data_IF_797374962455
#
_entry.id   IF_797374962455
#
_cell.length_a   1.000
_cell.length_b   1.000
_cell.length_c   1.000
_cell.angle_alpha   90.00
_cell.angle_beta   90.00
_cell.angle_gamma   90.00
#
_symmetry.space_group_name_H-M   'P 1'
#
loop_
_entity.id
_entity.type
_entity.pdbx_description
1 polymer ?
#
# COMPACT_ATOMS: atom_id res chain seq x y z
N UNK A 1 15.48 5.48 -10.17
CA UNK A 1 14.71 4.72 -9.17
C UNK A 1 15.48 3.98 -7.69
N UNK A 2 15.15 4.20 -6.87
CA UNK A 2 16.40 3.12 -5.86
C UNK A 2 15.07 2.32 -5.77
N UNK A 3 15.92 0.70 -5.04
CA UNK A 3 14.63 -0.68 -5.16
C UNK A 3 14.57 0.23 -3.60
N UNK A 4 13.29 -0.27 -3.61
CA UNK A 4 12.73 -0.56 -1.96
C UNK A 4 13.48 -1.21 -1.34
N UNK A 5 13.80 -2.66 -1.56
CA UNK A 5 15.16 -3.53 -0.66
C UNK A 5 16.39 -2.21 -0.24
N UNK A 6 16.81 -1.64 -1.29
CA UNK A 6 17.90 -0.69 -1.02
C UNK A 6 17.72 0.85 0.27
N UNK A 7 16.91 0.42 0.52
CA UNK A 7 15.77 1.69 2.13
C UNK A 7 16.65 1.27 3.17
N UNK A 8 16.76 1.86 4.13
CA UNK A 8 17.53 1.54 5.91
C UNK A 8 15.79 0.56 6.36
N UNK A 9 15.10 1.30 5.72
CA UNK A 9 13.29 0.69 5.89
C UNK A 9 13.54 -0.73 6.23
N UNK A 10 13.89 -1.41 5.41
CA UNK A 10 13.97 -3.17 4.80
C UNK A 10 15.33 -3.46 5.09
N UNK A 11 16.41 -2.99 6.14
CA UNK A 11 17.69 -3.98 6.37
C UNK A 11 17.75 -4.77 6.98
N UNK A 12 16.43 -5.25 7.84
CA UNK A 12 15.81 -6.24 8.86
C UNK A 12 15.76 -7.18 8.22
N UNK A 13 14.95 -7.43 6.80
CA UNK A 13 14.59 -8.24 5.76
C UNK A 13 14.88 -8.11 4.42
N UNK A 14 15.76 -7.29 3.99
CA UNK A 14 16.61 -7.61 2.77
C UNK A 14 16.74 -8.23 2.48
N UNK A 15 17.50 -8.95 2.74
CA UNK A 15 18.59 -10.33 2.81
C UNK A 15 17.83 -11.36 2.37
N UNK A 16 16.60 -11.55 3.45
CA UNK A 16 15.83 -12.91 3.42
C UNK A 16 14.81 -12.38 2.26
N UNK A 17 14.05 -11.28 1.77
CA UNK A 17 13.46 -11.16 0.52
C UNK A 17 14.26 -11.53 -0.63
N UNK A 18 15.32 -11.14 -1.20
CA UNK A 18 16.60 -10.83 -1.87
C UNK A 18 16.61 -12.63 -2.20
N UNK A 19 17.10 -13.55 -1.41
CA UNK A 19 17.36 -14.58 -1.24
C UNK A 19 16.17 -15.21 -2.00
N UNK A 20 14.83 -14.94 -1.34
CA UNK A 20 13.42 -15.28 -2.05
C UNK A 20 13.43 -15.33 -3.43
N UNK A 21 13.93 -14.27 -3.55
CA UNK A 21 13.58 -13.33 -5.11
C UNK A 21 14.07 -14.48 -6.09
N UNK A 22 15.98 -14.63 -5.59
CA UNK A 22 16.60 -15.87 -6.29
C UNK A 22 16.15 -17.26 -6.39
N UNK A 23 15.17 -17.63 -5.11
CA UNK A 23 14.74 -19.37 -5.57
C UNK A 23 13.35 -18.50 -6.21
N UNK A 24 12.91 -18.31 -6.43
CA UNK A 24 11.36 -18.12 -7.01
C UNK A 24 11.80 -18.09 -8.36
N UNK A 25 13.13 -17.13 -8.69
CA UNK A 25 13.24 -16.58 -9.95
C UNK A 25 14.01 -18.59 -10.86
N UNK A 26 14.82 -19.31 -9.73
CA UNK A 26 15.16 -20.11 -10.24
C UNK A 26 13.95 -21.64 -10.56
N UNK A 27 12.67 -21.24 -9.75
CA UNK A 27 12.00 -22.33 -9.19
C UNK A 27 11.59 -22.77 -11.13
N UNK A 28 11.72 -24.07 -11.57
CA UNK A 28 10.78 -24.89 -12.32
C UNK A 28 9.31 -25.04 -12.09
N UNK A 29 9.14 -25.02 -11.09
CA UNK A 29 7.62 -25.36 -10.48
C UNK A 29 6.51 -24.14 -10.54
N UNK A 30 5.46 -24.44 -10.51
CA UNK A 30 4.21 -23.57 -10.08
C UNK A 30 4.46 -23.09 -8.71
N UNK A 31 4.29 -21.93 -8.17
CA UNK A 31 4.50 -21.19 -6.90
C UNK A 31 3.03 -20.81 -6.86
N UNK A 32 2.71 -21.76 -5.43
CA UNK A 32 1.38 -21.38 -4.96
C UNK A 32 1.69 -19.75 -4.03
N UNK A 33 0.38 -19.09 -4.38
CA UNK A 33 0.61 -17.65 -3.52
C UNK A 33 -0.67 -17.61 -2.56
N UNK A 34 -0.15 -17.86 -1.61
CA UNK A 34 -2.01 -17.86 -0.64
C UNK A 34 -1.92 -16.56 0.35
N UNK A 35 -3.14 -16.10 0.39
CA UNK A 35 -3.15 -15.08 1.69
C UNK A 35 -5.06 -15.33 2.29
N UNK A 36 -5.21 -14.69 3.30
CA UNK A 36 -6.38 -14.23 3.68
C UNK A 36 -7.39 -14.04 2.23
N UNK A 37 -8.43 -14.02 2.81
CA UNK A 37 -9.44 -13.80 1.54
C UNK A 37 -9.88 -11.76 1.79
N UNK A 38 -8.69 -11.16 2.31
CA UNK A 38 -9.29 -9.85 2.49
C UNK A 38 -8.28 -8.71 1.75
N UNK A 39 -8.51 -7.39 2.18
CA UNK A 39 -8.48 -6.13 1.20
C UNK A 39 -6.70 -6.61 1.76
N UNK A 40 -6.09 -6.23 2.38
CA UNK A 40 -4.37 -6.42 2.38
C UNK A 40 -4.21 -7.65 1.70
N UNK A 41 -4.70 -9.03 2.29
CA UNK A 41 -4.18 -9.71 1.45
C UNK A 41 -4.48 -9.50 -0.13
N UNK A 42 -5.18 -8.99 -1.07
CA UNK A 42 -5.23 -8.76 -2.33
C UNK A 42 -4.40 -7.61 -2.67
N UNK A 43 -3.74 -7.00 -1.94
CA UNK A 43 -2.80 -5.96 -2.04
C UNK A 43 -1.22 -6.35 -2.04
N UNK A 44 -1.24 -7.74 -1.39
CA UNK A 44 -0.18 -8.24 -1.20
C UNK A 44 -0.02 -9.31 -2.28
N UNK A 45 -0.39 -10.22 -2.44
CA UNK A 45 -0.79 -10.79 -3.72
C UNK A 45 -0.31 -10.05 -5.23
N UNK A 46 -1.06 -9.19 -5.67
CA UNK A 46 -1.17 -8.26 -6.47
C UNK A 46 0.58 -8.18 -7.06
N UNK A 47 0.94 -7.13 -6.19
CA UNK A 47 2.56 -7.06 -6.66
C UNK A 47 3.10 -8.31 -7.01
N UNK A 48 3.24 -9.32 -6.11
CA UNK A 48 3.75 -11.07 -6.71
C UNK A 48 2.98 -11.45 -7.91
N UNK A 49 2.19 -11.24 -8.11
CA UNK A 49 1.56 -12.12 -9.34
C UNK A 49 2.41 -10.88 -10.37
N UNK A 50 2.05 -9.62 -10.84
CA UNK A 50 2.46 -9.10 -12.07
C UNK A 50 3.87 -9.24 -11.82
N UNK A 51 4.96 -9.43 -10.67
CA UNK A 51 6.25 -9.69 -10.88
C UNK A 51 6.69 -11.12 -11.95
N UNK A 52 5.73 -12.11 -10.91
CA UNK A 52 5.48 -13.29 -11.88
C UNK A 52 5.16 -13.44 -13.29
N UNK A 53 4.37 -12.65 -13.64
CA UNK A 53 3.69 -12.56 -15.31
C UNK A 53 4.73 -11.82 -15.84
N UNK A 54 5.65 -10.64 -15.55
CA UNK A 54 6.56 -10.20 -16.03
C UNK A 54 7.83 -11.13 -16.47
N UNK A 55 8.04 -11.23 -15.26
CA UNK A 55 9.12 -12.78 -15.10
C UNK A 55 8.74 -14.20 -15.85
N UNK A 56 7.40 -14.21 -16.67
CA UNK A 56 6.95 -15.46 -17.50
C UNK A 56 7.48 -16.96 -16.05
N UNK A 57 6.96 -16.48 -15.26
CA UNK A 57 7.38 -17.46 -14.07
C UNK A 57 5.90 -18.57 -13.77
N UNK A 58 5.38 -19.58 -13.67
CA UNK A 58 4.23 -19.80 -13.65
C UNK A 58 3.86 -20.12 -11.96
N UNK A 59 2.80 -19.55 -11.79
CA UNK A 59 2.32 -19.37 -10.78
C UNK A 59 0.25 -20.46 -10.13
N UNK A 60 0.46 -20.33 -9.00
CA UNK A 60 -1.04 -20.20 -8.87
C UNK A 60 -1.53 -19.33 -7.70
N UNK A 61 -2.62 -18.26 -7.65
CA UNK A 61 -3.21 -17.94 -6.99
C UNK A 61 -4.35 -18.58 -6.38
N UNK A 62 -4.27 -18.52 -4.54
CA UNK A 62 -4.94 -19.14 -3.52
C UNK A 62 -5.78 -18.06 -2.53
N UNK A 63 -6.97 -17.74 -2.14
CA UNK A 63 -7.13 -16.52 -1.02
C UNK A 63 -8.17 -17.58 -0.36
N UNK A 64 -7.31 -17.75 0.79
CA UNK A 64 -7.11 -19.19 1.76
C UNK A 64 -6.88 -19.00 3.40
N UNK A 65 -7.35 -19.23 4.19
CA UNK A 65 -6.72 -18.82 5.58
C UNK A 65 -6.01 -20.20 6.16
N UNK A 66 -5.55 -21.03 5.60
CA UNK A 66 -5.08 -22.05 5.99
C UNK A 66 -3.23 -22.29 5.50
N UNK A 67 -2.65 -22.97 6.04
CA UNK A 67 -1.16 -22.48 5.50
C UNK A 67 -1.13 -23.62 4.80
N UNK A 68 -0.53 -23.73 3.69
CA UNK A 68 -0.20 -24.78 2.76
C UNK A 68 0.53 -26.16 2.66
N UNK A 69 0.23 -26.91 3.05
CA UNK A 69 0.97 -28.48 2.78
C UNK A 69 2.07 -28.60 2.06
N UNK A 70 1.83 -28.55 0.61
CA UNK A 70 2.93 -28.91 -0.38
C UNK A 70 3.91 -27.58 -1.10
N UNK A 71 5.26 -27.09 -0.70
CA UNK A 71 5.59 -26.12 -1.50
C UNK A 71 5.94 -26.57 -3.21
N UNK A 72 6.26 -25.43 -4.01
CA UNK A 72 6.80 -24.22 -3.65
C UNK A 72 5.74 -23.55 -3.34
N UNK A 73 5.83 -22.46 -2.56
CA UNK A 73 4.58 -21.54 -1.78
C UNK A 73 5.22 -20.29 -1.09
N UNK A 74 3.99 -19.24 -1.55
CA UNK A 74 4.64 -17.98 -1.10
C UNK A 74 2.89 -17.73 0.13
N UNK A 75 3.15 -17.54 1.68
CA UNK A 75 1.86 -17.77 2.53
C UNK A 75 2.45 -15.87 2.80
N UNK A 76 1.14 -15.30 2.32
CA UNK A 76 1.00 -13.85 3.18
C UNK A 76 0.59 -14.05 4.29
N UNK A 77 1.04 -13.34 5.44
CA UNK A 77 0.06 -13.86 6.59
C UNK A 77 -0.63 -12.51 6.56
N UNK A 78 -1.55 -12.24 8.30
CA UNK A 78 -2.93 -11.68 8.06
C UNK A 78 -2.26 -10.42 9.02
N UNK A 79 -2.61 -9.18 8.66
CA UNK A 79 -2.30 -7.83 9.25
C UNK A 79 -1.68 -7.57 11.04
N UNK A 80 -2.51 -8.81 11.43
CA UNK A 80 -1.71 -8.74 13.13
C UNK A 80 -0.66 -9.65 13.43
N UNK A 81 -0.43 -10.03 12.17
CA UNK A 81 1.02 -11.31 12.92
C UNK A 81 2.22 -10.34 12.11
N UNK A 82 3.14 -9.90 12.99
CA UNK A 82 4.35 -9.69 13.36
C UNK A 82 5.47 -10.95 13.96
N UNK A 83 5.49 -11.49 13.64
CA UNK A 83 6.55 -12.69 13.73
C UNK A 83 7.45 -12.72 12.65
N UNK A 84 7.51 -11.79 11.82
CA UNK A 84 8.56 -11.52 10.69
C UNK A 84 8.78 -12.48 9.83
N UNK A 85 8.74 -12.26 8.98
CA UNK A 85 9.11 -12.93 7.81
C UNK A 85 9.96 -14.09 7.49
N UNK A 86 9.42 -15.14 7.31
CA UNK A 86 10.99 -16.71 7.37
C UNK A 86 10.64 -17.29 6.11
N UNK A 87 11.86 -17.53 5.61
CA UNK A 87 12.25 -18.75 4.39
C UNK A 87 12.89 -19.92 4.44
N UNK A 88 12.29 -21.22 4.11
CA UNK A 88 13.10 -22.45 4.02
C UNK A 88 13.00 -22.21 2.31
N UNK A 89 14.24 -22.54 2.07
CA UNK A 89 15.33 -22.71 0.75
C UNK A 89 14.66 -24.00 0.02
N UNK A 90 14.90 -25.21 0.54
CA UNK A 90 14.51 -26.50 0.00
C UNK A 90 13.56 -27.37 0.64
N UNK A 91 12.30 -27.53 0.40
CA UNK A 91 11.96 -26.96 -0.71
C UNK A 91 11.31 -25.34 -0.33
N UNK A 92 11.01 -24.62 -1.71
CA UNK A 92 10.52 -23.04 -1.21
C UNK A 92 9.37 -23.04 -0.40
N UNK A 93 9.51 -22.35 0.40
CA UNK A 93 8.96 -21.99 1.60
C UNK A 93 9.01 -20.13 2.30
N UNK A 94 8.19 -19.64 1.47
CA UNK A 94 8.21 -18.55 2.08
C UNK A 94 7.11 -18.04 2.70
N UNK A 95 7.42 -17.32 4.28
CA UNK A 95 5.71 -16.45 4.64
C UNK A 95 6.32 -15.05 5.23
N UNK A 96 5.72 -14.35 4.56
CA UNK A 96 5.10 -12.72 4.36
C UNK A 96 4.47 -12.37 5.88
N UNK A 97 5.26 -11.57 6.87
CA UNK A 97 4.60 -11.43 7.92
C UNK A 97 5.11 -9.86 8.27
N UNK A 98 3.96 -8.87 8.44
CA UNK A 98 4.50 -7.60 9.48
C UNK A 98 5.72 -7.54 10.26
N UNK A 99 6.22 -6.75 10.27
CA UNK A 99 7.86 -6.65 11.17
C UNK A 99 7.57 -5.11 11.99
N UNK A 100 8.48 -4.93 13.06
CA UNK A 100 8.21 -3.53 13.65
C UNK A 100 9.76 -3.34 12.73
N UNK A 101 9.86 -2.27 12.27
CA UNK A 101 11.26 -1.27 12.23
C UNK A 101 11.59 0.02 12.49
N UNK A 102 12.68 0.49 12.31
CA UNK A 102 13.12 2.19 12.49
C UNK A 102 12.36 2.88 11.27
N UNK A 103 11.59 3.95 11.16
CA UNK A 103 11.12 4.64 9.94
C UNK A 103 12.22 5.80 10.03
N UNK A 104 11.77 6.59 11.11
CA UNK A 104 13.05 8.26 11.30
C UNK A 104 13.44 8.53 12.45
N UNK A 105 14.80 9.13 11.85
CA UNK A 105 15.37 9.73 12.93
C UNK A 105 15.27 11.05 13.70
N UNK A 106 14.91 11.44 14.64
CA UNK A 106 14.05 12.60 15.24
C UNK A 106 16.03 13.43 15.12
N UNK A 107 16.17 14.93 15.45
CA UNK A 107 16.98 15.60 15.64
C UNK A 107 18.40 15.07 16.60
N UNK A 108 18.19 14.79 17.58
CA UNK A 108 19.01 14.03 18.81
C UNK A 108 18.79 12.14 18.36
N UNK A 109 19.44 11.38 17.68
CA UNK A 109 19.14 10.65 17.46
C UNK A 109 18.04 9.47 17.84
N UNK A 110 17.37 9.66 18.55
CA UNK A 110 15.91 9.15 18.65
C UNK A 110 15.07 8.16 17.84
N UNK A 111 15.25 7.08 17.76
CA UNK A 111 14.51 6.15 16.71
C UNK A 111 13.15 6.12 16.66
N UNK A 112 12.22 6.62 15.66
CA UNK A 112 10.82 5.95 15.99
C UNK A 112 10.68 4.44 15.14
N UNK A 113 9.74 3.78 15.48
CA UNK A 113 9.23 2.78 15.56
C UNK A 113 8.24 2.87 14.46
N UNK A 114 7.58 1.58 13.39
CA UNK A 114 6.95 1.36 13.12
C UNK A 114 6.63 0.02 12.28
N UNK A 115 5.29 -0.08 11.61
CA UNK A 115 5.06 -1.41 11.11
C UNK A 115 5.67 -1.35 9.64
N UNK A 116 6.74 -2.24 9.26
CA UNK A 116 6.76 -2.81 8.03
C UNK A 116 5.69 -3.89 7.30
N UNK A 117 4.57 -3.58 6.55
CA UNK A 117 3.78 -4.39 6.80
C UNK A 117 4.15 -5.00 5.57
N UNK A 118 3.29 -6.71 5.59
CA UNK A 118 3.15 -7.47 5.13
C UNK A 118 3.11 -7.40 3.06
N UNK A 119 2.15 -6.17 3.11
CA UNK A 119 1.88 -5.73 1.69
C UNK A 119 3.24 -4.86 1.46
N UNK A 120 3.98 -4.31 1.92
CA UNK A 120 5.02 -3.29 1.60
C UNK A 120 6.14 -4.25 1.54
N UNK A 121 6.15 -5.40 2.02
CA UNK A 121 7.45 -6.32 2.19
C UNK A 121 7.19 -7.47 0.37
N UNK A 122 5.97 -7.57 0.53
CA UNK A 122 5.12 -8.14 -0.84
C UNK A 122 5.96 -7.07 -2.24
N UNK A 123 5.51 -5.94 -2.31
CA UNK A 123 6.20 -5.04 -3.15
C UNK A 123 7.42 -5.15 -3.18
N UNK A 124 8.22 -5.18 -2.16
CA UNK A 124 9.49 -5.13 -2.04
C UNK A 124 10.25 -6.74 -2.71
N UNK A 125 9.78 -7.81 -2.69
CA UNK A 125 9.67 -9.25 -2.93
C UNK A 125 9.59 -9.03 -4.55
N UNK A 126 7.96 -8.15 -5.07
CA UNK A 126 8.19 -8.28 -6.44
C UNK A 126 9.11 -7.57 -7.15
N UNK A 127 9.54 -6.58 -6.85
CA UNK A 127 10.23 -5.54 -7.36
C UNK A 127 12.04 -6.13 -7.34
N UNK A 128 12.30 -7.35 -6.17
CA UNK A 128 13.40 -7.93 -6.28
C UNK A 128 13.09 -9.43 -7.61
N UNK A 129 11.76 -9.83 -7.78
CA UNK A 129 11.76 -10.63 -8.56
C UNK A 129 11.86 -10.06 -10.16
N UNK A 130 11.04 -8.95 -10.34
CA UNK A 130 11.11 -8.16 -11.68
C UNK A 130 11.60 -6.57 -11.53
N UNK A 131 12.69 -6.33 -11.38
CA UNK A 131 13.38 -5.14 -11.15
C UNK A 131 12.80 -4.06 -12.71
N UNK A 132 12.54 -4.87 -13.55
CA UNK A 132 12.12 -3.69 -14.69
C UNK A 132 10.63 -3.97 -15.27
N UNK A 133 9.80 -5.24 -14.77
CA UNK A 133 8.51 -5.69 -14.62
C UNK A 133 7.67 -4.40 -14.77
N UNK A 134 7.17 -4.03 -16.48
CA UNK A 134 6.21 -3.02 -16.46
C UNK A 134 4.78 -3.25 -15.39
N UNK A 135 4.02 -4.08 -15.00
CA UNK A 135 3.54 -4.52 -14.03
C UNK A 135 3.45 -4.35 -12.49
N UNK A 136 4.79 -4.59 -12.45
CA UNK A 136 5.32 -4.50 -11.31
C UNK A 136 5.58 -2.84 -10.60
N UNK A 137 5.91 -2.48 -12.53
CA UNK A 137 6.21 -0.68 -11.87
C UNK A 137 4.92 0.07 -11.51
N UNK A 138 4.45 -0.43 -12.50
CA UNK A 138 2.69 0.36 -12.32
C UNK A 138 2.06 -0.08 -11.19
N UNK A 139 2.16 -1.21 -10.27
CA UNK A 139 2.03 -1.72 -8.63
C UNK A 139 2.46 -0.78 -7.75
N UNK A 140 4.01 -0.16 -8.05
CA UNK A 140 4.52 -0.11 -6.77
C UNK A 140 4.10 1.39 -5.96
N UNK A 141 3.01 2.21 -6.51
CA UNK A 141 2.69 3.00 -5.60
C UNK A 141 1.43 2.63 -4.42
N UNK A 142 1.07 1.28 -4.66
CA UNK A 142 0.91 0.38 -3.70
C UNK A 142 1.03 -0.05 -2.75
N UNK A 143 2.59 0.36 -3.13
CA UNK A 143 3.36 -0.06 -1.16
C UNK A 143 2.79 0.44 -0.43
N UNK A 144 2.39 1.59 -0.21
CA UNK A 144 1.88 2.33 1.17
C UNK A 144 0.60 1.80 1.37
N UNK A 145 0.00 0.87 0.57
CA UNK A 145 -1.68 1.14 0.70
C UNK A 145 -1.66 0.31 2.29
N UNK A 146 -0.62 -1.07 2.74
CA UNK A 146 -0.58 -1.90 3.94
C UNK A 146 -0.41 -1.01 4.84
N UNK A 147 0.15 -0.04 5.51
CA UNK A 147 0.01 1.15 6.18
C UNK A 147 -0.47 2.45 6.21
N UNK A 148 -0.85 2.45 5.13
CA UNK A 148 -2.67 3.17 5.13
C UNK A 148 -3.48 2.16 5.62
N UNK A 149 -3.75 0.77 5.61
CA UNK A 149 -5.10 0.06 6.09
C UNK A 149 -4.49 -0.14 7.75
N UNK A 150 -3.23 0.66 8.22
CA UNK A 150 -2.66 0.17 9.03
C UNK A 150 -3.35 1.18 10.36
N UNK A 151 -3.95 0.83 11.66
CA UNK A 151 -4.34 1.28 13.08
C UNK A 151 -2.76 2.16 13.43
N UNK A 152 -1.87 2.07 13.04
CA UNK A 152 -0.91 2.88 13.52
C UNK A 152 -0.96 4.24 13.46
N UNK A 153 -1.62 4.43 11.96
CA UNK A 153 -1.76 6.22 11.35
C UNK A 153 -3.24 6.68 12.00
N UNK A 154 -3.98 5.59 13.14
CA UNK A 154 -4.98 6.35 13.81
C UNK A 154 -4.69 7.24 15.21
N UNK A 155 -4.04 6.15 15.19
CA UNK A 155 -3.21 6.28 16.95
C UNK A 155 -2.54 7.31 16.85
N UNK A 156 -1.07 6.94 16.30
CA UNK A 156 -0.23 7.93 16.41
C UNK A 156 -0.17 8.28 14.54
N UNK A 157 1.52 9.14 14.75
CA UNK A 157 1.95 9.04 13.23
C UNK A 157 2.64 7.62 13.11
N UNK A 158 2.57 7.36 11.94
CA UNK A 158 3.37 6.17 11.63
C UNK A 158 4.76 6.99 10.82
N UNK A 159 5.61 6.65 11.41
CA UNK A 159 6.95 6.66 10.93
C UNK A 159 7.43 6.01 9.65
N UNK A 160 7.08 4.90 9.67
CA UNK A 160 7.23 3.71 8.18
C UNK A 160 6.41 4.85 7.33
N UNK A 161 5.12 4.78 7.31
CA UNK A 161 4.37 5.21 6.14
C UNK A 161 4.66 6.59 5.82
N UNK A 162 5.49 7.29 6.97
CA UNK A 162 5.79 8.78 6.11
C UNK A 162 7.43 8.49 5.14
N UNK A 163 8.39 7.80 6.19
CA UNK A 163 9.71 7.57 5.45
C UNK A 163 9.19 6.70 4.20
N UNK A 164 8.49 5.86 3.82
CA UNK A 164 7.69 5.06 2.78
C UNK A 164 7.35 5.99 1.35
N UNK A 165 6.44 6.85 2.15
CA UNK A 165 5.82 8.04 0.98
C UNK A 165 6.99 8.90 0.53
N UNK A 166 7.85 9.23 1.50
CA UNK A 166 8.68 10.10 1.20
C UNK A 166 9.92 9.75 -0.11
N UNK A 167 10.21 8.46 0.49
CA UNK A 167 11.07 7.43 -0.58
C UNK A 167 10.22 7.76 -2.33
N UNK A 168 9.11 6.73 -2.18
CA UNK A 168 8.58 7.00 -3.60
C UNK A 168 8.15 8.17 -3.76
N UNK A 169 7.78 9.54 -3.78
CA UNK A 169 7.97 10.53 -3.64
C UNK A 169 8.90 11.34 -4.74
N UNK A 170 10.30 11.07 -3.77
CA UNK A 170 11.73 11.31 -4.16
C UNK A 170 11.95 10.78 -5.07
N UNK A 171 11.65 9.61 -5.64
CA UNK A 171 12.14 8.91 -7.06
C UNK A 171 11.10 8.81 -7.59
N UNK A 172 10.08 9.56 -7.50
CA UNK A 172 9.16 9.84 -9.03
C UNK A 172 7.81 8.66 -8.85
N UNK A 173 8.08 8.00 -8.53
CA UNK A 173 6.77 6.89 -7.88
C UNK A 173 5.99 7.16 -7.65
N UNK A 174 5.60 8.29 -7.17
CA UNK A 174 4.44 9.02 -6.75
C UNK A 174 4.47 10.55 -6.54
N UNK A 175 3.13 11.27 -6.46
CA UNK A 175 3.40 13.13 -6.09
C UNK A 175 1.99 12.87 -5.10
N UNK A 176 2.81 13.35 -4.15
CA UNK A 176 2.11 13.95 -3.07
C UNK A 176 0.96 15.36 -3.07
N UNK A 177 0.14 15.46 -2.98
CA UNK A 177 -0.94 16.32 -3.30
C UNK A 177 -1.50 17.29 -2.18
N UNK A 178 -2.25 17.90 -2.02
CA UNK A 178 -3.45 18.35 -1.04
C UNK A 178 -4.94 17.90 -1.81
N UNK A 179 -5.27 17.76 -1.06
CA UNK A 179 -6.93 17.21 -1.34
C UNK A 179 -7.36 18.22 -2.56
N UNK A 180 -7.16 19.29 -2.87
CA UNK A 180 -8.17 19.94 -3.74
C UNK A 180 -7.59 19.95 -4.94
N UNK A 181 -5.76 19.53 -5.13
CA UNK A 181 -5.58 18.72 -6.26
C UNK A 181 -5.50 18.02 -6.87
N UNK A 182 -6.09 16.47 -6.29
CA UNK A 182 -6.37 15.26 -6.94
C UNK A 182 -7.68 15.59 -7.40
N UNK A 183 -7.55 14.51 -8.68
CA UNK A 183 -8.61 15.24 -9.88
C UNK A 183 -9.71 14.70 -9.97
N UNK A 184 -10.40 13.93 -9.12
CA UNK A 184 -11.50 13.42 -9.11
C UNK A 184 -11.26 12.43 -7.46
N UNK A 185 -11.30 13.69 -6.26
CA UNK A 185 -11.52 13.10 -5.24
C UNK A 185 -12.50 11.99 -5.08
N UNK A 186 -12.29 10.89 -4.38
CA UNK A 186 -13.26 9.67 -4.00
C UNK A 186 -13.39 9.81 -2.02
N UNK A 187 -14.51 11.26 -2.21
CA UNK A 187 -14.81 10.94 -0.64
C UNK A 187 -16.21 10.86 -0.03
N UNK A 188 -16.44 9.80 -0.55
CA UNK A 188 -17.88 9.63 -0.18
C UNK A 188 -17.70 8.72 1.03
N UNK A 189 -16.51 8.11 1.45
CA UNK A 189 -16.55 7.57 2.54
C UNK A 189 -16.36 8.08 4.16
N UNK A 190 -16.08 9.36 3.79
CA UNK A 190 -16.03 10.61 4.96
C UNK A 190 -17.29 11.20 4.90
N UNK A 191 -18.36 11.03 5.71
CA UNK A 191 -19.55 11.79 5.70
C UNK A 191 -19.24 13.27 6.41
N UNK A 192 -17.71 13.69 7.07
CA UNK A 192 -18.05 14.91 7.49
C UNK A 192 -16.89 15.90 5.93
N UNK A 193 -16.81 15.51 5.03
CA UNK A 193 -16.20 16.54 3.85
C UNK A 193 -17.97 16.14 2.87
N UNK A 194 -18.06 17.92 2.98
CA UNK A 194 -18.87 18.62 2.42
C UNK A 194 -17.86 18.43 0.55
N UNK A 195 -18.70 17.70 -0.06
CA UNK A 195 -18.44 17.72 -1.40
C UNK A 195 -18.37 18.78 -1.98
N UNK A 196 -19.72 19.95 -2.23
CA UNK A 196 -19.83 21.64 -2.67
C UNK A 196 -18.58 22.08 -2.35
N UNK A 197 -18.37 22.16 -0.95
CA UNK A 197 -17.13 22.99 -0.44
C UNK A 197 -15.84 22.44 -0.89
N UNK A 198 -15.27 21.41 -0.93
CA UNK A 198 -14.07 20.66 -1.58
C UNK A 198 -14.18 21.06 -3.05
N UNK A 199 -15.28 21.06 -4.24
CA UNK A 199 -15.37 21.62 -5.29
C UNK A 199 -15.04 23.08 -5.10
N UNK A 200 -15.55 23.82 -4.19
CA UNK A 200 -15.40 25.95 -4.30
C UNK A 200 -14.04 25.67 -4.01
N UNK A 201 -13.69 25.27 -3.01
CA UNK A 201 -12.10 25.45 -2.74
C UNK A 201 -11.11 25.24 -3.80
N UNK A 202 -11.28 23.59 -4.59
CA UNK A 202 -10.48 23.37 -5.92
C UNK A 202 -10.47 24.28 -7.08
N UNK A 203 -11.67 24.78 -7.33
CA UNK A 203 -12.05 25.72 -8.14
C UNK A 203 -11.08 26.92 -7.92
N UNK A 204 -10.86 27.66 -6.65
CA UNK A 204 -10.09 28.65 -6.74
C UNK A 204 -8.68 28.16 -6.20
N UNK A 205 -8.07 27.20 -6.10
CA UNK A 205 -6.97 26.49 -5.07
C UNK A 205 -5.67 27.23 -5.95
N UNK A 206 -5.82 27.14 -6.94
CA UNK A 206 -4.62 27.39 -7.96
C UNK A 206 -3.97 29.15 -7.45
N UNK A 207 -5.20 30.09 -7.24
CA UNK A 207 -5.06 31.52 -6.79
C UNK A 207 -5.09 31.98 -5.07
N UNK A 208 -4.81 30.92 -4.62
CA UNK A 208 -4.56 30.90 -3.16
C UNK A 208 -3.51 31.02 -2.94
N UNK A 209 -2.54 31.91 -1.87
CA UNK A 209 -1.82 32.12 -1.28
C UNK A 209 -1.67 30.56 -0.41
N UNK A 210 -0.46 30.64 0.41
CA UNK A 210 0.21 29.47 1.27
C UNK A 210 -0.95 29.48 2.41
N UNK A 211 -0.99 30.76 2.85
CA UNK A 211 -2.16 31.31 4.23
C UNK A 211 -3.23 30.68 3.58
N UNK A 212 -3.85 31.27 2.60
CA UNK A 212 -5.25 31.15 2.15
C UNK A 212 -5.37 29.32 1.70
N UNK A 213 -4.33 28.78 0.80
CA UNK A 213 -4.27 27.34 0.98
C UNK A 213 -5.15 26.70 2.50
N UNK A 214 -4.14 26.57 3.47
CA UNK A 214 -3.69 26.52 4.73
C UNK A 214 -5.80 26.85 5.66
N UNK A 215 -5.68 27.75 5.62
CA UNK A 215 -7.83 28.20 5.67
C UNK A 215 -8.75 27.57 4.66
N UNK A 216 -8.48 27.53 3.42
CA UNK A 216 -9.45 26.78 3.06
C UNK A 216 -9.15 25.04 3.09
N UNK A 217 -8.42 24.76 3.41
CA UNK A 217 -8.08 23.40 3.99
C UNK A 217 -8.60 22.95 5.08
N UNK A 218 -8.24 24.03 6.32
CA UNK A 218 -8.69 23.69 7.79
C UNK A 218 -10.11 23.85 7.60
N UNK A 219 -10.57 24.79 6.88
CA UNK A 219 -12.22 24.92 6.93
C UNK A 219 -13.17 23.45 6.78
N UNK A 220 -12.55 23.22 5.56
CA UNK A 220 -13.05 21.99 4.72
C UNK A 220 -13.00 20.80 5.51
N UNK A 221 -11.74 20.80 6.87
CA UNK A 221 -11.42 19.50 7.49
C UNK A 221 -12.17 19.55 8.49
N UNK A 222 -12.54 21.10 9.44
CA UNK A 222 -13.02 21.26 10.55
C UNK A 222 -14.08 20.32 11.12
N UNK A 223 -15.30 19.97 10.46
CA UNK A 223 -16.17 19.21 10.94
C UNK A 223 -15.53 17.82 11.54
N UNK A 224 -14.52 17.38 11.07
CA UNK A 224 -14.00 15.72 11.37
C UNK A 224 -13.49 16.26 13.11
N UNK A 225 -13.10 17.60 13.19
CA UNK A 225 -12.69 17.65 14.82
C UNK A 225 -14.13 17.67 16.04
N UNK A 226 -14.71 17.73 15.27
CA UNK A 226 -16.28 16.89 16.49
C UNK A 226 -16.44 15.82 16.80
N UNK A 227 -15.87 14.98 16.11
CA UNK A 227 -15.38 13.34 16.06
C UNK A 227 -14.54 12.42 16.40
N UNK A 228 -13.95 11.46 17.03
CA UNK A 228 -12.75 10.66 17.91
C UNK A 228 -12.13 10.38 16.60
N UNK A 229 -12.39 10.12 15.71
CA UNK A 229 -12.01 9.63 14.41
C UNK A 229 -12.31 10.24 13.17
N UNK A 230 -11.55 10.29 12.47
CA UNK A 230 -9.97 10.18 12.20
C UNK A 230 -8.98 11.02 13.12
N UNK A 231 -7.87 10.47 13.15
CA UNK A 231 -6.60 11.00 14.48
C UNK A 231 -6.43 11.90 13.38
N UNK A 232 -6.28 12.98 14.58
CA UNK A 232 -4.82 14.63 13.51
C UNK A 232 -3.92 14.14 12.25
N UNK A 233 -3.19 12.87 12.65
CA UNK A 233 -2.50 12.39 11.32
C UNK A 233 -3.00 12.03 10.43
N UNK A 234 -3.86 11.41 10.84
CA UNK A 234 -4.69 10.73 9.63
C UNK A 234 -5.98 11.75 8.71
N UNK A 235 -5.55 12.94 9.42
CA UNK A 235 -6.44 14.09 8.63
C UNK A 235 -5.78 14.76 7.61
N UNK A 236 -4.16 14.90 8.32
CA UNK A 236 -2.94 15.68 7.75
C UNK A 236 -2.55 14.61 6.34
N UNK A 237 -2.98 13.45 6.45
CA UNK A 237 -2.44 12.92 5.01
C UNK A 237 -3.91 12.75 4.14
N UNK A 238 -5.07 12.54 4.78
CA UNK A 238 -6.51 13.27 3.93
C UNK A 238 -6.36 14.36 3.36
N UNK A 239 -6.00 15.46 4.38
CA UNK A 239 -6.07 16.96 3.59
C UNK A 239 -4.93 17.22 2.81
N UNK A 240 -3.67 16.93 3.11
CA UNK A 240 -2.28 17.42 2.69
C UNK A 240 -1.29 16.42 2.00
N UNK A 241 -1.77 15.45 2.48
CA UNK A 241 -0.76 14.43 1.70
C UNK A 241 -1.50 13.45 0.86
N UNK A 242 -2.33 13.46 0.19
CA UNK A 242 -2.88 12.80 -1.24
C UNK A 242 -2.06 12.12 -1.86
N UNK A 243 -2.01 11.24 -2.27
CA UNK A 243 -1.17 9.97 -2.69
C UNK A 243 -1.61 9.66 -4.35
N UNK A 244 -1.26 10.20 -5.37
CA UNK A 244 -1.31 9.71 -6.75
C UNK A 244 0.22 9.12 -7.19
N UNK A 245 -0.21 8.25 -8.15
CA UNK A 245 0.48 7.15 -8.72
C UNK A 245 0.42 7.63 -10.25
N UNK A 246 1.07 7.78 -11.07
CA UNK A 246 1.14 8.09 -12.68
C UNK A 246 0.08 7.33 -13.38
N UNK A 247 -0.84 8.45 -13.78
CA UNK A 247 -2.09 8.56 -14.48
C UNK A 247 -3.45 8.09 -13.46
N UNK A 248 -3.23 8.34 -12.30
CA UNK A 248 -4.13 8.24 -11.59
C UNK A 248 -4.91 9.49 -11.17
N UNK A 249 -6.55 9.80 -11.46
CA UNK A 249 -7.24 10.44 -11.44
C UNK A 249 -8.22 10.44 -9.55
N UNK A 250 -8.10 9.44 -9.02
CA UNK A 250 -8.20 9.23 -7.70
C UNK A 250 -7.15 8.62 -6.44
N UNK A 251 -6.82 9.52 -5.75
CA UNK A 251 -5.69 9.55 -4.47
C UNK A 251 -6.11 8.25 -3.97
N UNK A 252 -4.68 7.27 -3.17
CA UNK A 252 -4.33 5.91 -2.85
C UNK A 252 -5.64 5.60 -2.07
N UNK A 253 -6.04 6.70 -0.78
CA UNK A 253 -7.31 6.63 -0.22
C UNK A 253 -8.68 6.27 -0.71
N UNK A 254 -8.89 7.08 -1.61
CA UNK A 254 -10.14 6.99 -2.59
C UNK A 254 -10.48 5.58 -3.11
N UNK A 255 -8.91 5.02 -3.64
CA UNK A 255 -9.12 3.23 -4.62
C UNK A 255 -8.88 2.65 -3.13
N UNK A 256 -8.70 2.65 -2.37
CA UNK A 256 -9.11 1.79 -1.36
C UNK A 256 -9.98 1.66 -0.73
N UNK A 257 -10.17 2.75 -0.53
CA UNK A 257 -12.10 3.35 -0.09
C UNK A 257 -12.84 2.36 -0.93
N UNK A 258 -12.66 2.39 -2.61
CA UNK A 258 -13.61 1.57 -3.88
C UNK A 258 -13.33 0.26 -3.46
N UNK A 259 -11.95 0.05 -3.42
CA UNK A 259 -11.45 -1.49 -3.11
C UNK A 259 -12.42 -2.03 -2.15
N UNK A 260 -12.28 -1.04 -0.49
CA UNK A 260 -13.46 -1.84 0.41
C UNK A 260 -14.57 -2.50 -0.24
N UNK A 261 -15.32 -1.64 -0.96
CA UNK A 261 -16.89 -1.91 -1.11
C UNK A 261 -17.41 -3.35 -1.81
N UNK A 262 -16.23 -3.55 -2.60
CA UNK A 262 -16.31 -5.23 -3.23
C UNK A 262 -16.50 -5.91 -1.73
N UNK A 263 -15.83 -6.05 -0.50
CA UNK A 263 -16.85 -7.08 0.61
C UNK A 263 -17.83 -6.33 1.24
N UNK A 264 -18.73 -5.59 0.78
CA UNK A 264 -20.10 -5.44 1.41
C UNK A 264 -21.05 -5.99 0.05
N UNK A 265 -21.02 -6.55 -0.86
CA UNK A 265 -21.63 -6.88 -2.11
C UNK A 265 -21.26 -8.42 -2.25
N UNK A 266 -19.96 -8.67 -2.32
CA UNK A 266 -19.45 -10.05 -2.78
C UNK A 266 -18.93 -10.68 -1.59
N UNK A 267 -18.61 -12.33 -1.59
CA UNK A 267 -18.21 -13.07 -0.97
C UNK A 267 -16.76 -12.70 -1.54
N UNK A 268 -15.94 -12.87 -0.06
CA UNK A 268 -15.14 -12.32 0.44
C UNK A 268 -13.66 -12.86 -0.81
N UNK A 269 -13.67 -14.03 -1.15
CA UNK A 269 -13.03 -14.56 -2.06
C UNK A 269 -13.11 -13.83 -3.62
N UNK A 270 -14.04 -13.51 -3.65
CA UNK A 270 -14.33 -13.16 -4.95
C UNK A 270 -14.39 -11.53 -4.84
N UNK A 271 -14.05 -10.59 -4.03
CA UNK A 271 -14.12 -9.30 -3.44
C UNK A 271 -12.33 -9.24 -3.75
N UNK A 272 -11.91 -10.31 -3.02
CA UNK A 272 -10.27 -10.56 -3.44
C UNK A 272 -9.90 -10.05 -4.39
N UNK A 273 -11.08 -11.53 -5.53
CA UNK A 273 -10.14 -11.83 -6.57
C UNK A 273 -10.35 -10.50 -7.43
N UNK A 274 -11.70 -9.95 -7.81
CA UNK A 274 -11.67 -8.69 -8.22
C UNK A 274 -11.12 -8.17 -8.03
N UNK A 275 -10.75 -7.23 -6.91
CA UNK A 275 -9.75 -6.27 -6.83
C UNK A 275 -8.10 -6.51 -7.35
N UNK A 276 -7.19 -7.69 -7.05
CA UNK A 276 -6.20 -8.53 -7.63
C UNK A 276 -6.29 -8.47 -8.88
N UNK A 277 -7.16 -8.81 -9.54
CA UNK A 277 -7.46 -8.62 -11.33
C UNK A 277 -7.68 -7.27 -11.86
N UNK A 278 -8.35 -6.41 -11.22
CA UNK A 278 -8.28 -4.90 -11.58
C UNK A 278 -6.75 -4.47 -11.54
N UNK A 279 -5.81 -4.41 -10.31
CA UNK A 279 -4.84 -3.76 -10.07
C UNK A 279 -3.61 -4.98 -11.40
N UNK A 280 -4.17 -5.82 -11.36
CA UNK A 280 -3.17 -6.42 -12.57
C UNK A 280 -3.40 -6.27 -13.83
N UNK A 281 -4.48 -5.87 -14.06
CA UNK A 281 -5.25 -5.17 -15.61
C UNK A 281 -4.82 -3.95 -15.64
N UNK A 282 -5.30 -2.94 -14.78
CA UNK A 282 -5.49 -1.77 -14.92
C UNK A 282 -4.51 -0.48 -14.07
N UNK A 283 -4.11 -1.39 -12.73
CA UNK A 283 -2.62 -0.95 -11.82
C UNK A 283 -3.60 0.02 -10.62
N UNK A 284 -5.05 0.05 -11.05
CA UNK A 284 -5.49 1.29 -10.19
C UNK A 284 -7.25 0.48 -10.06
N UNK A 285 -7.75 0.84 -8.91
CA UNK A 285 -9.50 0.68 -9.00
C UNK A 285 -10.40 1.22 -9.34
N UNK A 286 -10.89 1.14 -10.46
CA UNK A 286 -12.11 1.50 -10.47
C UNK A 286 -13.42 2.12 -9.41
N UNK A 287 -13.59 3.33 -9.73
CA UNK A 287 -14.56 3.90 -8.47
C UNK A 287 -16.11 3.09 -9.33
N UNK A 288 -16.81 2.33 -8.87
CA UNK A 288 -17.97 1.80 -9.64
C UNK A 288 -19.30 2.82 -9.53
#
# INVERSE_FOLDING_TARGET
MHTLLGSELFSGVADLLTKSADYIRSSSSPILILAAPSLQGALSIAPIEAALLDSGLPYRRRFKMESPDTPPWIHILGPGDFRGSKLTETPLSLSISGTIVEGLHGHQGDSRKGPLTAVVQAHALAEAISPQGPRTRKLRPWALSGNWLNSALDTTYDPVYTALRDLLAQDGTIRVVPLPEVPQPHTSHYDWIDIDALSAVSARWNGLDMEGRARALSNLIRPSLAASTPSTARLEEIGWHCVLGPGWSTDLAGQIAAAAYHWKSDSATVAATKVTDSLLREGIIRLS
#
